data_IF_527404112721
#
_entry.id   IF_527404112721
#
_cell.length_a   1.000
_cell.length_b   1.000
_cell.length_c   1.000
_cell.angle_alpha   90.00
_cell.angle_beta   90.00
_cell.angle_gamma   90.00
#
_symmetry.space_group_name_H-M   'P 1'
#
loop_
_entity.id
_entity.type
_entity.pdbx_description
1 polymer ?
#
# COMPACT_ATOMS: atom_id res chain seq x y z
N UNK A 1 2.75 -19.42 5.27
CA UNK A 1 3.61 -20.44 4.67
C UNK A 1 3.66 -20.80 3.38
N UNK A 2 3.35 -20.62 2.13
CA UNK A 2 2.42 -20.77 0.88
C UNK A 2 3.61 -19.81 -0.31
N UNK A 3 2.67 -18.69 0.35
CA UNK A 3 3.73 -16.94 -0.58
C UNK A 3 4.69 -17.35 0.27
N UNK A 4 5.35 -17.17 1.45
CA UNK A 4 6.68 -16.56 1.39
C UNK A 4 7.47 -18.27 0.30
N UNK A 5 7.13 -19.73 0.94
CA UNK A 5 7.90 -20.34 -0.03
C UNK A 5 7.79 -19.95 -1.35
N UNK A 6 6.87 -19.63 -2.42
CA UNK A 6 6.75 -19.44 -3.59
C UNK A 6 7.96 -18.15 -4.02
N UNK A 7 7.86 -17.55 -3.15
CA UNK A 7 8.58 -15.81 -3.36
C UNK A 7 10.15 -16.74 -3.25
N UNK A 8 10.65 -17.17 -2.00
CA UNK A 8 11.76 -17.70 -1.74
C UNK A 8 12.63 -18.77 -3.35
N UNK A 9 11.63 -19.58 -3.25
CA UNK A 9 11.51 -20.71 -4.80
C UNK A 9 11.79 -19.53 -6.57
N UNK A 10 11.02 -18.30 -6.31
CA UNK A 10 11.19 -17.19 -7.24
C UNK A 10 12.62 -16.48 -7.46
N UNK A 11 12.65 -16.33 -5.76
CA UNK A 11 14.04 -15.82 -5.74
C UNK A 11 15.63 -16.40 -6.00
N UNK A 12 15.32 -17.61 -5.81
CA UNK A 12 16.62 -18.35 -5.92
C UNK A 12 16.75 -18.98 -7.59
N UNK A 13 15.18 -18.88 -8.37
CA UNK A 13 15.45 -19.26 -9.79
C UNK A 13 15.79 -18.02 -10.43
N UNK A 14 15.14 -16.99 -10.16
CA UNK A 14 16.06 -15.26 -10.31
C UNK A 14 17.37 -15.36 -10.36
N UNK A 15 17.51 -15.74 -9.04
CA UNK A 15 19.35 -15.38 -8.63
C UNK A 15 20.43 -16.84 -9.42
N UNK A 16 20.04 -18.13 -9.81
CA UNK A 16 19.99 -19.34 -10.81
C UNK A 16 20.56 -17.94 -12.32
N UNK A 17 19.35 -17.84 -12.53
CA UNK A 17 19.36 -17.09 -14.13
C UNK A 17 20.03 -15.95 -14.15
N UNK A 18 20.34 -15.30 -13.20
CA UNK A 18 21.28 -14.49 -13.45
C UNK A 18 22.90 -15.34 -13.22
N UNK A 19 23.33 -16.16 -12.78
CA UNK A 19 24.73 -16.69 -12.65
C UNK A 19 24.93 -17.12 -14.50
N UNK A 20 23.74 -17.93 -14.00
CA UNK A 20 23.73 -18.60 -15.85
C UNK A 20 24.15 -17.81 -16.81
N UNK A 21 22.94 -16.38 -16.99
CA UNK A 21 23.33 -15.47 -17.88
C UNK A 21 24.77 -14.68 -18.15
N UNK A 22 25.77 -15.16 -16.55
CA UNK A 22 27.16 -14.18 -16.08
C UNK A 22 27.58 -15.15 -17.24
N UNK A 23 27.63 -16.70 -16.80
CA UNK A 23 28.50 -17.19 -17.33
C UNK A 23 28.36 -17.55 -18.53
N UNK A 24 27.18 -17.23 -19.42
CA UNK A 24 27.15 -17.66 -20.75
C UNK A 24 27.23 -16.29 -21.86
N UNK A 25 27.14 -14.98 -20.97
CA UNK A 25 27.31 -13.69 -21.46
C UNK A 25 29.21 -13.29 -21.93
N UNK A 26 29.33 -12.65 -22.99
CA UNK A 26 30.91 -12.21 -22.99
C UNK A 26 30.47 -10.55 -22.58
N UNK A 27 31.47 -9.86 -22.00
CA UNK A 27 31.79 -8.92 -21.26
C UNK A 27 32.06 -7.51 -22.25
N UNK A 28 32.28 -7.79 -23.85
CA UNK A 28 32.36 -7.06 -24.61
C UNK A 28 31.37 -6.45 -25.05
N UNK A 29 31.26 -5.29 -24.83
CA UNK A 29 30.05 -4.57 -25.46
C UNK A 29 30.13 -4.15 -26.86
N UNK A 30 31.15 -4.87 -27.35
CA UNK A 30 31.08 -4.59 -29.14
C UNK A 30 30.16 -5.67 -30.14
N UNK A 31 29.86 -6.68 -29.12
CA UNK A 31 29.70 -8.02 -29.93
C UNK A 31 28.09 -8.08 -30.23
N UNK A 32 28.17 -7.85 -31.71
CA UNK A 32 27.13 -7.40 -32.74
C UNK A 32 26.13 -8.83 -31.75
N UNK A 33 24.63 -8.59 -31.59
CA UNK A 33 23.32 -9.42 -30.60
C UNK A 33 22.98 -9.79 -32.22
N UNK A 34 23.02 -11.54 -31.94
CA UNK A 34 22.45 -11.79 -32.99
C UNK A 34 21.28 -12.33 -32.75
N UNK A 35 19.89 -11.00 -32.99
CA UNK A 35 18.94 -11.97 -33.06
C UNK A 35 18.03 -12.99 -34.14
N UNK A 36 17.85 -13.61 -33.62
CA UNK A 36 17.27 -14.71 -34.50
C UNK A 36 15.91 -14.61 -35.48
N UNK A 37 16.51 -14.52 -36.77
CA UNK A 37 15.87 -14.52 -37.84
C UNK A 37 14.34 -14.33 -37.70
N UNK A 38 13.36 -13.06 -37.32
CA UNK A 38 12.02 -13.19 -37.60
C UNK A 38 11.17 -14.06 -38.54
N UNK A 39 10.89 -15.09 -38.05
CA UNK A 39 9.97 -16.27 -38.25
C UNK A 39 8.86 -15.49 -39.24
N UNK A 40 8.83 -15.47 -40.06
CA UNK A 40 7.70 -14.77 -41.59
C UNK A 40 6.48 -15.35 -41.17
N UNK A 41 5.60 -14.40 -40.74
CA UNK A 41 4.28 -14.53 -40.28
C UNK A 41 3.26 -15.65 -41.02
N UNK A 42 3.83 -16.40 -42.07
CA UNK A 42 3.40 -17.26 -42.76
C UNK A 42 3.14 -18.51 -42.26
N UNK A 43 4.14 -18.94 -41.30
CA UNK A 43 4.25 -20.00 -40.86
C UNK A 43 3.60 -20.37 -39.64
N UNK A 44 2.49 -20.37 -39.44
CA UNK A 44 1.82 -20.48 -38.16
C UNK A 44 1.41 -21.95 -37.91
N UNK A 45 1.86 -22.67 -37.26
CA UNK A 45 1.63 -24.07 -37.13
C UNK A 45 0.85 -23.87 -35.65
N UNK A 46 -0.98 -23.53 -35.87
CA UNK A 46 -1.62 -23.06 -34.68
C UNK A 46 -1.45 -24.70 -33.70
N UNK A 47 -0.90 -25.49 -33.92
CA UNK A 47 -0.57 -26.69 -32.55
C UNK A 47 0.11 -26.71 -31.85
N UNK A 48 1.18 -25.88 -31.89
CA UNK A 48 2.68 -25.49 -31.03
C UNK A 48 2.60 -23.95 -30.76
N UNK A 49 1.53 -23.43 -30.85
CA UNK A 49 1.63 -21.76 -29.93
C UNK A 49 0.93 -22.15 -28.49
N UNK A 50 1.75 -21.80 -27.73
CA UNK A 50 1.38 -21.88 -26.02
C UNK A 50 0.35 -20.84 -25.80
N UNK A 51 -0.39 -20.86 -25.06
CA UNK A 51 -1.64 -19.69 -24.84
C UNK A 51 -0.92 -18.86 -24.12
N UNK A 52 0.18 -18.65 -23.78
CA UNK A 52 0.93 -17.37 -23.56
C UNK A 52 1.44 -16.84 -24.44
N UNK A 53 2.14 -17.61 -25.39
CA UNK A 53 2.46 -16.56 -26.79
C UNK A 53 1.03 -16.22 -27.83
N UNK A 54 -0.10 -17.02 -27.58
CA UNK A 54 -1.40 -16.55 -28.40
C UNK A 54 -2.18 -15.55 -27.57
N UNK A 55 -1.64 -15.30 -26.16
CA UNK A 55 -1.87 -14.03 -25.68
C UNK A 55 -1.58 -12.80 -25.82
N UNK A 56 -0.25 -13.19 -25.61
CA UNK A 56 0.64 -12.08 -25.94
C UNK A 56 0.74 -10.96 -27.13
N UNK A 57 0.92 -12.04 -28.27
CA UNK A 57 0.16 -11.75 -29.82
C UNK A 57 -0.94 -11.39 -29.96
N UNK A 58 -2.09 -11.16 -29.15
CA UNK A 58 -3.44 -10.52 -29.30
C UNK A 58 -3.84 -9.47 -27.83
N UNK A 59 -3.11 -8.27 -28.31
CA UNK A 59 -2.93 -7.13 -27.55
C UNK A 59 -3.91 -7.12 -26.87
N UNK A 60 -5.36 -6.76 -28.06
CA UNK A 60 -6.61 -6.49 -27.30
C UNK A 60 -7.50 -7.12 -26.65
N UNK A 61 -7.25 -9.10 -26.77
CA UNK A 61 -8.01 -9.97 -26.25
C UNK A 61 -7.36 -9.78 -24.95
N UNK A 62 -5.71 -10.27 -24.72
CA UNK A 62 -5.24 -9.47 -23.74
C UNK A 62 -5.39 -8.60 -22.45
N UNK A 63 -5.34 -7.34 -23.73
CA UNK A 63 -6.37 -6.11 -22.66
C UNK A 63 -7.39 -6.43 -21.38
N UNK A 64 -8.31 -7.17 -22.43
CA UNK A 64 -9.83 -7.38 -22.04
C UNK A 64 -9.97 -8.57 -21.34
N UNK A 65 -8.94 -9.70 -21.03
CA UNK A 65 -9.11 -10.57 -20.31
C UNK A 65 -7.71 -9.93 -18.85
N UNK A 66 -7.34 -9.38 -18.94
CA UNK A 66 -6.97 -8.58 -17.55
C UNK A 66 -7.83 -7.79 -17.34
N UNK A 67 -8.33 -6.78 -17.80
CA UNK A 67 -9.35 -5.96 -17.31
C UNK A 67 -10.37 -6.56 -16.81
N UNK A 68 -11.00 -7.85 -17.07
CA UNK A 68 -12.03 -8.70 -16.89
C UNK A 68 -11.30 -9.48 -15.27
N UNK A 69 -9.84 -9.76 -15.35
CA UNK A 69 -9.41 -10.27 -13.94
C UNK A 69 -9.19 -9.44 -12.77
N UNK A 70 -9.12 -8.20 -13.53
CA UNK A 70 -9.04 -6.68 -12.20
C UNK A 70 -10.55 -6.56 -12.09
N UNK A 71 -11.41 -5.99 -12.50
CA UNK A 71 -13.00 -6.25 -12.41
C UNK A 71 -13.59 -7.29 -11.57
N UNK A 72 -13.11 -8.17 -11.75
CA UNK A 72 -13.67 -9.38 -10.87
C UNK A 72 -12.59 -9.21 -9.37
N UNK A 73 -11.42 -9.01 -9.41
CA UNK A 73 -10.48 -9.59 -8.28
C UNK A 73 -11.39 -7.78 -7.43
N UNK A 74 -11.28 -6.37 -8.00
CA UNK A 74 -12.01 -5.52 -7.23
C UNK A 74 -13.61 -5.59 -7.15
N UNK A 75 -14.11 -6.48 -7.24
CA UNK A 75 -15.48 -6.54 -7.18
C UNK A 75 -15.72 -7.67 -5.60
N UNK A 76 -14.91 -8.66 -5.72
CA UNK A 76 -14.67 -9.52 -4.62
C UNK A 76 -14.45 -8.41 -3.74
N UNK A 77 -13.51 -7.60 -3.47
CA UNK A 77 -13.32 -6.91 -2.43
C UNK A 77 -14.33 -5.53 -2.19
N UNK A 78 -14.78 -4.87 -3.21
CA UNK A 78 -15.76 -3.68 -3.13
C UNK A 78 -16.68 -4.37 -2.43
N UNK A 79 -17.50 -5.15 -3.13
CA UNK A 79 -19.01 -5.62 -3.28
C UNK A 79 -19.13 -5.83 -1.51
N UNK A 80 -18.29 -6.63 -0.48
CA UNK A 80 -18.72 -7.12 0.38
C UNK A 80 -18.51 -6.18 1.21
N UNK A 81 -17.63 -5.08 0.72
CA UNK A 81 -17.15 -3.52 1.65
C UNK A 81 -18.91 -2.70 1.50
N UNK A 82 -19.65 -2.73 0.51
CA UNK A 82 -20.59 -1.75 0.41
C UNK A 82 -22.08 -2.34 1.00
N UNK A 83 -21.88 -3.53 0.74
CA UNK A 83 -23.20 -4.33 1.23
C UNK A 83 -23.08 -5.01 2.98
N UNK A 84 -21.88 -5.34 3.46
CA UNK A 84 -21.79 -5.41 5.06
C UNK A 84 -21.25 -4.29 6.28
N UNK A 85 -22.24 -4.24 6.45
CA UNK A 85 -22.64 -2.66 7.46
C UNK A 85 -21.17 -3.31 8.68
N UNK A 86 -20.90 -4.50 8.78
CA UNK A 86 -20.40 -4.64 10.07
C UNK A 86 -18.76 -4.54 9.37
N UNK A 87 -18.19 -4.38 8.39
CA UNK A 87 -17.24 -3.78 7.23
C UNK A 87 -17.00 -2.13 7.73
N UNK A 88 -17.67 -1.38 8.23
CA UNK A 88 -17.14 -0.06 8.50
C UNK A 88 -18.29 0.09 9.66
N UNK A 89 -17.11 -0.27 10.71
CA UNK A 89 -17.63 -0.27 12.36
C UNK A 89 -18.07 1.23 12.58
N UNK A 90 -19.10 1.73 13.07
CA UNK A 90 -19.37 3.40 14.11
C UNK A 90 -19.13 3.28 15.28
N UNK A 91 -18.56 4.57 15.59
CA UNK A 91 -18.80 4.37 17.33
C UNK A 91 -19.45 5.62 17.41
N UNK A 92 -20.61 5.37 18.28
CA UNK A 92 -21.86 6.55 18.30
C UNK A 92 -21.61 7.40 19.02
N UNK A 93 -20.01 8.15 19.91
CA UNK A 93 -19.23 8.88 20.33
C UNK A 93 -18.52 9.58 19.06
N UNK A 94 -17.86 9.08 17.82
CA UNK A 94 -17.39 9.40 17.45
C UNK A 94 -18.62 10.37 16.61
N UNK A 95 -17.84 11.69 16.30
CA UNK A 95 -18.84 12.97 15.49
C UNK A 95 -17.86 13.61 14.64
N UNK A 96 -18.45 14.54 13.17
CA UNK A 96 -17.87 15.05 12.43
C UNK A 96 -16.94 16.02 13.46
N UNK A 97 -15.92 17.03 12.70
CA UNK A 97 -15.04 17.58 13.59
C UNK A 97 -16.06 18.99 13.20
N UNK A 98 -15.62 20.23 14.77
CA UNK A 98 -15.98 21.33 14.51
C UNK A 98 -15.31 22.02 13.15
N UNK A 99 -15.92 22.96 13.10
CA UNK A 99 -15.25 24.04 11.91
C UNK A 99 -13.67 24.31 12.36
N UNK A 100 -13.46 24.55 13.35
CA UNK A 100 -12.47 24.75 13.76
C UNK A 100 -10.86 24.02 14.54
N UNK A 101 -11.56 22.55 14.63
CA UNK A 101 -11.30 21.25 14.81
C UNK A 101 -10.72 20.73 12.99
N UNK A 102 -11.45 21.17 12.04
CA UNK A 102 -11.10 20.87 10.46
C UNK A 102 -10.49 21.89 10.15
N UNK A 103 -10.11 23.29 10.76
CA UNK A 103 -9.58 23.96 9.76
C UNK A 103 -8.21 23.33 10.71
N UNK A 104 -7.80 22.96 11.80
CA UNK A 104 -6.92 22.60 12.75
C UNK A 104 -6.05 21.37 11.71
N UNK A 105 -7.08 20.60 11.40
CA UNK A 105 -6.50 19.19 10.42
C UNK A 105 -6.10 19.76 9.37
N UNK A 106 -6.62 20.52 8.55
CA UNK A 106 -6.22 21.25 7.00
C UNK A 106 -5.00 21.94 7.13
N UNK A 107 -4.68 22.76 8.00
CA UNK A 107 -3.12 23.01 8.73
C UNK A 107 -2.00 22.15 9.17
N UNK A 108 -2.52 20.90 10.02
CA UNK A 108 -1.52 19.99 9.85
C UNK A 108 -1.62 19.01 8.54
N UNK A 109 -2.35 18.92 7.77
CA UNK A 109 -1.96 18.24 5.87
C UNK A 109 -1.30 19.02 5.71
N UNK A 110 -1.21 20.39 5.81
CA UNK A 110 -0.98 21.30 4.52
C UNK A 110 0.65 21.58 4.78
N UNK A 111 0.80 21.56 6.38
CA UNK A 111 2.23 22.13 7.05
C UNK A 111 3.14 20.27 6.90
N UNK A 112 2.65 19.56 6.34
CA UNK A 112 3.22 17.76 6.45
C UNK A 112 3.35 17.36 7.64
N UNK A 113 2.75 17.27 8.94
CA UNK A 113 3.23 17.12 9.89
C UNK A 113 2.63 15.64 10.10
N UNK A 114 1.97 14.84 9.48
CA UNK A 114 1.89 13.59 8.97
C UNK A 114 2.99 12.71 8.57
N UNK A 115 3.80 13.56 8.16
CA UNK A 115 5.25 12.75 7.53
C UNK A 115 6.23 12.39 8.47
N UNK A 116 6.24 12.64 9.62
CA UNK A 116 6.83 12.38 11.14
C UNK A 116 6.24 12.18 12.39
N UNK A 117 4.36 12.41 11.79
CA UNK A 117 3.64 12.02 12.95
C UNK A 117 2.91 10.85 12.37
N UNK A 118 1.90 9.90 13.00
CA UNK A 118 1.22 9.08 12.65
C UNK A 118 -0.11 9.41 13.63
N UNK A 119 -1.53 9.05 13.10
CA UNK A 119 -2.66 9.30 14.18
C UNK A 119 -3.20 7.32 14.20
N UNK A 120 -2.79 6.70 14.30
CA UNK A 120 -3.44 5.20 14.65
C UNK A 120 -2.24 4.88 15.39
N UNK A 121 -2.60 4.11 16.68
CA UNK A 121 -1.89 3.47 17.39
C UNK A 121 -2.66 1.48 17.21
N UNK A 122 -1.52 0.90 17.15
CA UNK A 122 -1.16 -0.38 16.57
C UNK A 122 -1.72 -0.93 17.60
N UNK A 123 -2.34 -2.08 17.65
CA UNK A 123 -2.71 -3.07 18.64
C UNK A 123 -1.30 -3.91 19.49
N UNK A 124 -0.14 -3.57 20.03
CA UNK A 124 0.85 -3.79 20.35
C UNK A 124 0.87 -3.41 21.47
N UNK A 125 1.11 -3.99 22.65
CA UNK A 125 1.54 -3.46 23.74
C UNK A 125 2.21 -2.43 23.99
N UNK A 126 3.59 -2.47 23.63
CA UNK A 126 4.39 -1.39 23.49
C UNK A 126 3.92 0.04 23.26
N UNK A 127 2.95 -0.34 22.01
CA UNK A 127 2.19 1.38 21.74
C UNK A 127 1.27 1.77 22.77
N UNK A 128 0.40 0.61 23.19
CA UNK A 128 -0.66 1.08 24.38
C UNK A 128 -0.39 1.38 25.27
N UNK A 129 1.06 0.81 25.84
CA UNK A 129 1.70 1.82 27.14
C UNK A 129 2.33 2.85 27.29
N UNK A 130 2.75 3.02 25.70
CA UNK A 130 3.05 4.82 25.48
C UNK A 130 2.62 5.52 25.07
N UNK A 131 1.28 4.96 24.20
CA UNK A 131 0.26 6.20 23.66
C UNK A 131 -1.22 5.92 24.23
N UNK A 132 -1.75 5.17 25.15
CA UNK A 132 -3.20 5.03 25.08
C UNK A 132 -3.42 3.84 24.70
N UNK A 133 -5.13 3.51 24.72
CA UNK A 133 -5.47 2.22 24.17
C UNK A 133 -5.35 2.71 22.60
N UNK A 134 -5.43 1.21 21.53
CA UNK A 134 -5.11 1.10 20.35
C UNK A 134 -6.38 1.94 19.51
N UNK A 135 -6.12 2.32 18.18
CA UNK A 135 -6.87 2.89 17.85
C UNK A 135 -7.70 2.19 16.75
N UNK A 136 -9.43 2.48 16.94
CA UNK A 136 -10.48 1.51 16.47
C UNK A 136 -11.04 2.31 14.99
N UNK A 137 -11.16 1.49 14.33
CA UNK A 137 -11.46 1.91 12.40
C UNK A 137 -12.49 2.59 12.82
N UNK A 138 -13.51 2.44 13.20
CA UNK A 138 -14.94 3.60 13.64
C UNK A 138 -14.24 4.87 14.58
N UNK A 139 -13.22 5.37 14.23
CA UNK A 139 -12.92 6.10 14.83
C UNK A 139 -12.19 7.38 13.66
N UNK A 140 -12.16 6.53 12.66
CA UNK A 140 -11.80 7.14 11.38
C UNK A 140 -12.62 7.69 10.35
N UNK A 141 -14.22 7.54 10.80
CA UNK A 141 -15.23 7.22 10.06
C UNK A 141 -15.37 9.01 8.95
N UNK A 142 -15.18 9.81 9.75
CA UNK A 142 -14.92 11.33 9.04
C UNK A 142 -13.74 12.05 9.00
N UNK A 143 -12.43 10.84 8.87
CA UNK A 143 -11.36 10.99 8.78
C UNK A 143 -10.70 10.84 7.30
N UNK A 144 -10.65 11.89 6.30
CA UNK A 144 -10.48 11.65 4.65
C UNK A 144 -9.90 12.66 4.45
N UNK A 145 -8.46 12.53 3.70
CA UNK A 145 -7.60 10.92 3.83
C UNK A 145 -7.25 11.25 5.16
N UNK A 146 -6.88 9.54 5.37
CA UNK A 146 -6.72 8.83 6.54
C UNK A 146 -5.17 9.54 7.01
N UNK A 147 -5.35 10.11 8.06
CA UNK A 147 -3.70 10.41 8.97
C UNK A 147 -3.04 9.58 9.24
N UNK A 148 -2.97 8.34 9.80
CA UNK A 148 -2.40 7.06 9.93
C UNK A 148 -0.67 6.82 9.77
N UNK A 149 -0.44 7.42 8.85
CA UNK A 149 1.46 7.75 8.67
C UNK A 149 1.91 6.75 8.59
N UNK A 150 3.21 6.49 7.85
CA UNK A 150 3.75 5.32 7.32
C UNK A 150 5.28 5.45 8.73
N UNK A 151 5.58 6.68 9.30
CA UNK A 151 6.26 6.97 9.86
C UNK A 151 6.40 7.47 11.13
N UNK A 152 7.10 7.67 12.41
CA UNK A 152 7.09 8.00 13.64
C UNK A 152 8.27 8.44 13.96
N UNK A 153 8.76 9.69 13.20
CA UNK A 153 10.14 10.70 13.37
C UNK A 153 9.94 11.18 15.08
N UNK A 154 8.58 11.46 14.85
CA UNK A 154 7.79 12.31 15.99
C UNK A 154 7.03 10.89 16.87
N UNK A 155 6.35 10.94 18.30
CA UNK A 155 5.56 10.78 18.33
C UNK A 155 3.58 10.23 17.63
N UNK A 156 3.17 9.55 18.34
CA UNK A 156 1.70 9.59 17.55
C UNK A 156 1.14 10.17 18.05
N UNK A 157 -0.01 10.69 17.32
CA UNK A 157 -0.99 11.79 18.25
C UNK A 157 -2.18 11.47 18.41
N UNK A 158 -2.78 10.35 18.20
CA UNK A 158 -4.08 9.80 17.70
C UNK A 158 -4.58 10.40 19.13
N UNK A 159 -3.54 9.98 20.68
CA UNK A 159 -4.18 10.35 21.99
C UNK A 159 -3.84 11.72 22.39
N UNK A 160 -3.15 12.29 21.65
CA UNK A 160 -2.42 13.54 22.09
C UNK A 160 -3.10 14.70 23.25
N UNK A 161 -5.02 14.84 22.56
CA UNK A 161 -5.91 16.19 22.74
C UNK A 161 -6.38 15.04 24.32
N UNK A 162 -5.99 13.80 24.33
CA UNK A 162 -6.75 12.77 25.56
C UNK A 162 -6.02 13.58 26.73
N UNK A 163 -7.26 14.37 27.49
CA UNK A 163 -6.85 15.20 28.91
C UNK A 163 -6.36 13.64 30.22
N UNK A 164 -4.98 13.22 31.05
CA UNK A 164 -5.35 12.32 31.74
C UNK A 164 -3.94 11.44 31.26
N UNK A 165 -4.11 11.28 29.70
CA UNK A 165 -3.11 10.30 28.42
C UNK A 165 -1.92 10.38 28.81
N UNK A 166 -1.25 9.45 28.45
CA UNK A 166 -0.36 9.38 28.48
C UNK A 166 0.47 10.44 27.81
N UNK A 167 0.02 11.03 26.57
CA UNK A 167 0.59 11.65 25.58
C UNK A 167 0.04 12.96 25.70
N UNK A 168 -0.75 13.39 26.64
CA UNK A 168 -1.36 14.90 27.00
C UNK A 168 -0.73 15.93 27.27
N UNK A 169 -0.40 16.85 26.59
CA UNK A 169 0.00 18.31 26.13
C UNK A 169 -1.07 19.72 26.45
N UNK A 170 -0.91 20.37 26.93
CA UNK A 170 -1.95 21.70 27.86
C UNK A 170 -1.62 22.25 26.23
N UNK A 171 -2.88 23.53 26.04
CA UNK A 171 -2.64 24.21 24.55
C UNK A 171 -1.41 25.24 24.77
N UNK A 172 -1.00 25.27 26.03
CA UNK A 172 0.23 26.49 26.12
C UNK A 172 1.68 25.80 25.37
N UNK A 173 1.63 24.37 25.74
CA UNK A 173 2.66 23.59 25.84
C UNK A 173 2.52 23.87 23.71
N UNK A 174 1.87 23.23 23.47
CA UNK A 174 1.69 23.11 22.21
C UNK A 174 1.75 24.66 21.22
N UNK A 175 1.38 25.70 21.29
CA UNK A 175 1.90 26.49 21.15
C UNK A 175 3.31 27.39 21.09
N UNK A 176 4.26 26.93 22.60
CA UNK A 176 5.65 26.76 22.86
C UNK A 176 6.00 26.00 21.71
N UNK A 177 5.74 24.78 21.64
CA UNK A 177 6.41 23.87 21.03
C UNK A 177 6.44 23.93 19.11
N UNK A 178 4.99 24.69 18.48
CA UNK A 178 5.17 25.49 16.97
C UNK A 178 6.05 26.99 17.17
N UNK A 179 6.37 27.32 18.25
CA UNK A 179 7.11 28.38 17.86
C UNK A 179 8.29 28.12 18.00
N UNK A 180 9.54 27.44 18.68
CA UNK A 180 10.66 27.08 18.25
C UNK A 180 10.74 26.43 17.43
#
# INVERSE_FOLDING_TARGET
IIGGTMFLIGFLLMVYNLFKTMAAGSVEANEAAEAPALVSQGSRNPVTETIHRWMERRAVRFSIWVFVALAIGGAVEIIPMIFIKSNVPTIDSVKPDTPLELEGRDIYVSEGCYTCHSQVIRPFRWETDRYGEYSKIGEFVYDHPYQWGSRRTGPDLARAGLIGGPMYKNAAWHYNHFMD
#
